data_IF_688484881460
#
_entry.id   IF_688484881460
#
_cell.length_a   1.000
_cell.length_b   1.000
_cell.length_c   1.000
_cell.angle_alpha   90.00
_cell.angle_beta   90.00
_cell.angle_gamma   90.00
#
_symmetry.space_group_name_H-M   'P 1'
#
loop_
_entity.id
_entity.type
_entity.pdbx_description
1 polymer ?
#
# COMPACT_ATOMS: atom_id res chain seq x y z
N UNK A 1 32.30 -30.41 42.52
CA UNK A 1 31.72 -29.00 42.13
C UNK A 1 30.87 -28.96 40.56
N UNK A 2 29.72 -28.84 40.59
CA UNK A 2 29.23 -28.56 39.31
C UNK A 2 28.67 -26.96 39.14
N UNK A 3 29.38 -26.26 38.23
CA UNK A 3 29.13 -24.99 37.79
C UNK A 3 28.17 -25.29 36.72
N UNK A 4 26.66 -24.55 37.23
CA UNK A 4 25.61 -24.39 36.17
C UNK A 4 25.39 -23.15 35.57
N UNK A 5 25.55 -22.95 34.70
CA UNK A 5 26.37 -21.81 33.71
C UNK A 5 24.55 -21.35 33.38
N UNK A 6 23.79 -20.10 34.14
CA UNK A 6 22.45 -19.57 33.31
C UNK A 6 22.47 -18.76 32.31
N UNK A 7 21.62 -19.36 31.02
CA UNK A 7 21.85 -18.64 29.74
C UNK A 7 20.51 -17.77 30.51
N UNK A 8 20.96 -16.18 30.64
CA UNK A 8 19.92 -15.90 30.50
C UNK A 8 19.52 -14.71 29.01
N UNK A 9 18.40 -15.57 28.27
CA UNK A 9 18.27 -15.34 27.05
C UNK A 9 17.25 -13.91 27.28
N UNK A 10 17.86 -12.47 27.48
CA UNK A 10 17.00 -11.41 27.24
C UNK A 10 16.36 -11.28 25.28
N UNK A 11 15.06 -11.39 25.38
CA UNK A 11 14.41 -11.21 24.37
C UNK A 11 14.28 -9.77 24.59
N UNK A 12 14.83 -9.22 23.47
CA UNK A 12 14.86 -7.92 23.20
C UNK A 12 13.44 -7.52 22.08
N UNK A 13 12.34 -7.16 22.93
CA UNK A 13 11.48 -7.25 21.92
C UNK A 13 11.40 -5.95 20.92
N UNK A 14 11.18 -6.09 19.66
CA UNK A 14 11.86 -5.09 18.84
C UNK A 14 10.47 -4.02 18.24
N UNK A 15 9.78 -3.61 19.49
CA UNK A 15 8.51 -2.54 19.07
C UNK A 15 8.91 -1.34 19.10
N UNK A 16 9.92 -1.13 19.43
CA UNK A 16 10.25 0.15 19.55
C UNK A 16 10.81 1.12 18.50
N UNK A 17 11.07 1.21 17.38
CA UNK A 17 12.04 1.80 16.19
C UNK A 17 11.36 2.44 15.57
N UNK A 18 10.18 2.71 15.58
CA UNK A 18 9.44 3.76 14.80
C UNK A 18 9.04 5.01 14.90
N UNK A 19 8.65 4.70 16.41
CA UNK A 19 8.46 6.16 17.42
C UNK A 19 9.88 6.61 17.75
N UNK A 20 11.01 6.30 18.03
CA UNK A 20 12.33 6.87 18.19
C UNK A 20 12.99 7.91 16.89
N UNK A 21 12.46 7.15 15.61
CA UNK A 21 12.37 7.70 13.93
C UNK A 21 11.60 8.93 14.07
N UNK A 22 10.51 8.98 14.48
CA UNK A 22 9.53 10.41 14.00
C UNK A 22 10.02 11.23 15.42
N UNK A 23 10.42 10.92 16.64
CA UNK A 23 10.54 11.71 17.36
C UNK A 23 11.82 12.43 17.60
N UNK A 24 13.05 11.85 16.18
CA UNK A 24 14.21 12.28 16.10
C UNK A 24 13.80 13.52 14.57
N UNK A 25 12.91 12.92 13.99
CA UNK A 25 12.37 13.82 12.87
C UNK A 25 11.72 15.26 13.31
N UNK A 26 11.41 15.13 14.20
CA UNK A 26 10.69 16.37 14.95
C UNK A 26 11.72 17.01 15.44
N UNK A 27 12.39 16.74 15.83
CA UNK A 27 13.69 16.95 16.51
C UNK A 27 14.65 18.06 15.69
N UNK A 28 14.42 17.85 14.41
CA UNK A 28 15.30 18.55 13.18
C UNK A 28 14.32 19.48 12.28
N UNK A 29 12.94 19.47 12.85
CA UNK A 29 11.98 20.35 12.59
C UNK A 29 11.07 19.61 11.65
N UNK A 30 10.79 18.46 11.37
CA UNK A 30 9.90 17.91 10.11
C UNK A 30 8.65 16.95 11.28
N UNK A 31 7.51 17.82 11.28
CA UNK A 31 6.65 17.24 12.41
C UNK A 31 6.04 15.75 11.72
N UNK A 32 5.34 15.32 12.52
CA UNK A 32 5.01 13.87 12.61
C UNK A 32 3.42 14.40 11.31
N UNK A 33 2.59 14.92 11.48
CA UNK A 33 1.86 15.29 10.33
C UNK A 33 2.51 15.66 9.14
N UNK A 34 3.70 16.13 9.15
CA UNK A 34 4.11 16.39 7.52
C UNK A 34 4.85 14.87 7.02
N UNK A 35 4.86 14.30 7.74
CA UNK A 35 5.81 13.17 7.18
C UNK A 35 4.53 11.89 7.17
N UNK A 36 3.38 12.09 7.91
CA UNK A 36 1.98 11.43 7.50
C UNK A 36 1.66 12.11 5.89
N UNK A 37 1.67 13.20 5.15
CA UNK A 37 1.05 13.69 4.06
C UNK A 37 2.06 13.11 2.95
N UNK A 38 3.39 13.13 3.57
CA UNK A 38 4.19 12.55 2.46
C UNK A 38 4.36 10.95 2.37
N UNK A 39 3.66 10.00 3.37
CA UNK A 39 3.96 9.29 3.10
C UNK A 39 2.22 8.79 2.15
N UNK A 40 1.37 9.22 2.34
CA UNK A 40 -0.04 8.99 1.87
C UNK A 40 0.24 9.38 0.23
N UNK A 41 1.38 10.74 0.06
CA UNK A 41 1.85 10.85 -1.39
C UNK A 41 2.54 9.57 -1.76
N UNK A 42 3.26 8.91 -0.97
CA UNK A 42 4.28 8.29 -1.78
C UNK A 42 3.36 6.85 -2.26
N UNK A 43 2.21 6.41 -1.08
CA UNK A 43 1.53 5.45 -1.70
C UNK A 43 0.81 5.98 -2.24
N UNK A 44 -0.07 7.00 -2.66
CA UNK A 44 -0.51 7.09 -3.93
C UNK A 44 -0.21 7.01 -5.06
N UNK A 45 1.73 7.44 -5.68
CA UNK A 45 2.35 7.07 -6.24
C UNK A 45 2.39 5.59 -6.81
N UNK A 46 2.53 4.97 -5.97
CA UNK A 46 2.72 3.60 -5.85
C UNK A 46 1.27 2.73 -6.09
N UNK A 47 0.37 3.40 -5.89
CA UNK A 47 -0.88 2.92 -6.07
C UNK A 47 -0.85 3.14 -8.44
N UNK A 48 -0.59 4.71 -8.52
CA UNK A 48 -0.58 5.13 -9.74
C UNK A 48 0.39 3.86 -10.55
N UNK A 49 1.74 3.60 -10.49
CA UNK A 49 2.01 2.95 -10.56
C UNK A 49 1.94 1.72 -10.99
N UNK A 50 1.15 0.79 -9.89
CA UNK A 50 0.62 -0.08 -9.56
C UNK A 50 -0.09 -0.43 -10.51
N UNK A 51 -1.22 0.59 -10.82
CA UNK A 51 -2.13 0.45 -11.68
C UNK A 51 -1.56 0.17 -13.22
N UNK A 52 -0.66 0.95 -13.69
CA UNK A 52 0.10 1.30 -14.83
C UNK A 52 0.32 -0.15 -15.02
N UNK A 53 1.22 -1.10 -14.02
CA UNK A 53 1.69 -2.22 -13.99
C UNK A 53 0.36 -3.38 -14.44
N UNK A 54 -0.59 -3.31 -13.75
CA UNK A 54 -1.79 -4.34 -14.12
C UNK A 54 -2.69 -4.17 -15.40
N UNK A 55 -2.45 -3.08 -15.79
CA UNK A 55 -3.55 -2.43 -17.25
C UNK A 55 -2.11 -3.11 -17.99
N UNK A 56 -0.98 -3.28 -18.12
CA UNK A 56 0.33 -3.53 -18.96
C UNK A 56 -0.03 -4.81 -19.10
N UNK A 57 0.53 -5.40 -18.00
CA UNK A 57 0.26 -7.14 -17.68
C UNK A 57 -0.73 -7.88 -18.37
N UNK A 58 -2.23 -7.26 -18.46
CA UNK A 58 -3.46 -7.28 -18.76
C UNK A 58 -3.10 -7.25 -20.61
N UNK A 59 -2.76 -6.03 -20.86
CA UNK A 59 -2.63 -5.64 -22.62
C UNK A 59 -1.24 -7.18 -23.42
N UNK A 60 -0.61 -7.31 -22.49
CA UNK A 60 0.39 -8.69 -22.79
C UNK A 60 -0.03 -9.69 -22.94
N UNK A 61 -0.78 -10.05 -21.70
CA UNK A 61 -1.71 -11.35 -21.31
C UNK A 61 -2.53 -11.66 -23.28
N UNK A 62 -3.34 -10.76 -23.09
CA UNK A 62 -4.47 -10.38 -24.19
C UNK A 62 -3.53 -10.52 -25.27
N UNK A 63 -2.45 -10.45 -25.77
CA UNK A 63 -1.83 -10.23 -27.39
C UNK A 63 -1.08 -11.73 -27.42
N UNK A 64 -1.48 -12.52 -26.22
CA UNK A 64 -0.81 -14.35 -26.52
C UNK A 64 -1.73 -14.62 -27.47
N UNK A 65 -2.86 -14.53 -27.39
CA UNK A 65 -4.30 -15.27 -28.40
C UNK A 65 -3.69 -14.86 -29.87
N UNK A 66 -2.94 -13.73 -30.30
CA UNK A 66 -2.35 -14.01 -31.61
C UNK A 66 -0.57 -14.01 -31.81
N UNK A 67 -0.32 -14.95 -30.71
CA UNK A 67 0.92 -15.44 -31.26
C UNK A 67 1.26 -16.07 -31.82
N UNK A 68 2.02 -16.40 -33.05
CA UNK A 68 2.19 -17.67 -33.67
C UNK A 68 2.94 -19.16 -32.81
N UNK A 69 2.63 -20.09 -32.89
CA UNK A 69 3.74 -21.02 -32.19
C UNK A 69 5.11 -21.24 -32.12
N UNK A 70 5.91 -20.55 -33.02
CA UNK A 70 7.21 -20.07 -33.07
C UNK A 70 7.99 -19.08 -32.42
N UNK A 71 6.77 -18.31 -31.42
CA UNK A 71 6.86 -17.33 -30.86
C UNK A 71 6.54 -17.44 -29.11
N UNK A 72 5.88 -18.31 -29.05
CA UNK A 72 5.67 -18.94 -27.66
C UNK A 72 6.47 -18.83 -26.43
N UNK A 73 7.82 -19.31 -26.73
CA UNK A 73 8.98 -19.21 -25.77
C UNK A 73 9.14 -17.71 -25.13
N UNK A 74 9.14 -16.75 -26.32
CA UNK A 74 9.47 -15.42 -25.90
C UNK A 74 8.13 -14.87 -25.52
N UNK A 75 7.07 -15.26 -25.95
CA UNK A 75 5.88 -14.35 -24.96
C UNK A 75 5.77 -15.40 -23.65
N UNK A 76 6.19 -16.28 -23.27
CA UNK A 76 6.18 -16.85 -22.08
C UNK A 76 6.86 -16.24 -20.90
N UNK A 77 8.23 -15.43 -21.37
CA UNK A 77 9.13 -14.95 -20.82
C UNK A 77 8.81 -13.73 -20.42
N UNK A 78 7.83 -13.05 -21.23
CA UNK A 78 7.56 -11.85 -21.23
C UNK A 78 6.87 -11.84 -20.31
N UNK A 79 5.34 -12.73 -20.15
CA UNK A 79 4.49 -12.26 -19.46
C UNK A 79 5.03 -13.61 -17.84
N UNK A 80 6.13 -13.85 -17.45
CA UNK A 80 6.43 -14.27 -16.44
C UNK A 80 6.95 -12.78 -16.36
N UNK A 81 7.90 -12.22 -17.05
CA UNK A 81 8.41 -10.83 -16.47
C UNK A 81 7.59 -9.77 -15.99
N UNK A 82 5.71 -9.73 -16.64
CA UNK A 82 4.83 -9.46 -16.37
C UNK A 82 4.59 -9.66 -14.60
N UNK A 83 4.34 -10.23 -14.59
CA UNK A 83 3.97 -10.83 -13.23
C UNK A 83 4.54 -10.98 -12.42
N UNK A 84 6.08 -11.09 -12.61
CA UNK A 84 7.35 -11.16 -11.40
C UNK A 84 6.66 -9.41 -10.94
N UNK A 85 6.83 -8.00 -12.03
CA UNK A 85 6.92 -7.12 -12.01
C UNK A 85 5.26 -6.56 -11.41
N UNK A 86 4.21 -6.98 -11.80
CA UNK A 86 2.92 -6.94 -11.04
C UNK A 86 3.20 -7.39 -9.33
N UNK A 87 3.88 -8.55 -9.35
CA UNK A 87 4.20 -8.85 -7.55
C UNK A 87 5.34 -7.90 -6.86
N UNK A 88 5.63 -7.63 -7.56
CA UNK A 88 7.21 -6.59 -7.11
C UNK A 88 6.07 -5.27 -6.78
N UNK A 89 5.40 -4.85 -7.58
CA UNK A 89 4.39 -3.30 -7.39
C UNK A 89 3.30 -3.74 -6.11
N UNK A 90 2.58 -4.60 -5.91
CA UNK A 90 1.80 -5.25 -4.99
C UNK A 90 2.30 -5.34 -3.82
N UNK A 91 3.86 -5.87 -3.54
CA UNK A 91 4.13 -5.30 -2.77
C UNK A 91 4.56 -4.20 -1.81
N UNK A 92 5.23 -3.53 -2.91
CA UNK A 92 5.61 -2.31 -2.96
C UNK A 92 4.08 -1.14 -2.26
N UNK A 93 2.80 -1.34 -3.00
CA UNK A 93 1.55 -0.74 -2.47
C UNK A 93 1.84 -0.81 -0.98
N UNK A 94 1.71 -2.49 -0.52
CA UNK A 94 1.52 -2.74 1.03
C UNK A 94 2.17 -2.16 1.77
N UNK A 95 3.77 -2.17 1.53
CA UNK A 95 4.45 -1.83 2.20
C UNK A 95 4.49 -0.19 2.54
N UNK A 96 3.95 0.70 1.91
CA UNK A 96 3.79 2.04 1.37
C UNK A 96 2.33 2.55 2.44
N UNK A 97 1.36 1.41 2.66
CA UNK A 97 0.25 1.40 3.56
C UNK A 97 0.36 1.07 4.81
N UNK A 98 1.42 0.22 5.02
CA UNK A 98 2.31 -0.11 6.35
C UNK A 98 2.93 1.21 7.22
N UNK A 99 3.57 1.81 5.94
CA UNK A 99 5.11 2.92 6.25
C UNK A 99 2.89 4.47 6.72
N UNK A 100 2.34 4.14 6.46
CA UNK A 100 1.05 5.20 6.44
C UNK A 100 0.81 5.12 8.00
N UNK A 101 0.46 3.74 8.27
CA UNK A 101 -0.18 3.47 9.61
C UNK A 101 0.39 3.53 10.38
N UNK A 102 1.74 2.82 10.82
CA UNK A 102 3.09 2.98 11.51
C UNK A 102 3.19 5.16 11.92
N UNK A 103 2.96 6.21 11.04
CA UNK A 103 3.56 7.56 11.19
C UNK A 103 1.99 8.09 11.58
N UNK A 104 0.62 7.52 10.93
CA UNK A 104 -0.06 8.25 11.53
C UNK A 104 -0.33 7.64 13.33
N UNK A 105 -0.21 6.30 13.54
CA UNK A 105 -0.62 6.25 14.89
C UNK A 105 0.21 6.66 16.13
N UNK A 106 1.33 7.30 15.46
CA UNK A 106 2.46 8.24 16.40
C UNK A 106 1.91 9.53 16.32
N UNK A 107 1.17 10.05 15.09
CA UNK A 107 0.83 11.20 15.03
C UNK A 107 -0.30 11.43 16.17
N UNK A 108 -0.99 10.43 15.94
CA UNK A 108 -2.28 10.07 16.86
C UNK A 108 -1.95 9.92 18.53
N UNK A 109 -1.15 9.34 18.38
CA UNK A 109 -1.25 9.12 20.53
C UNK A 109 -0.74 10.57 20.97
N UNK A 110 0.69 11.11 20.21
CA UNK A 110 1.31 12.27 20.62
C UNK A 110 -0.01 13.74 20.60
N UNK A 111 -1.17 13.78 19.67
CA UNK A 111 -1.78 14.74 19.63
C UNK A 111 -3.00 14.09 20.83
N UNK A 112 -3.51 13.00 21.30
CA UNK A 112 -4.16 13.04 22.51
C UNK A 112 -3.30 13.36 23.82
N UNK A 113 -2.41 13.28 23.34
CA UNK A 113 -1.58 13.37 24.63
C UNK A 113 -1.29 15.05 24.82
N UNK A 114 -1.24 15.81 23.78
CA UNK A 114 -0.98 16.98 24.09
C UNK A 114 -2.30 17.59 24.80
N UNK A 115 -3.74 17.13 24.00
CA UNK A 115 -5.03 17.59 24.58
C UNK A 115 -5.29 18.00 26.41
N UNK A 116 -4.04 16.87 27.21
CA UNK A 116 -4.03 17.12 28.07
C UNK A 116 -3.55 18.61 28.62
N UNK A 117 -2.47 19.18 27.59
CA UNK A 117 -1.96 20.25 27.95
C UNK A 117 -2.46 21.74 27.89
N UNK A 118 -3.23 21.60 27.52
CA UNK A 118 -4.03 22.81 27.00
C UNK A 118 -4.58 23.50 28.32
N UNK A 119 -4.23 24.40 28.86
CA UNK A 119 -5.00 25.28 30.05
C UNK A 119 -6.13 25.93 29.21
N UNK A 120 -6.46 26.26 28.04
CA UNK A 120 -7.22 26.81 27.73
C UNK A 120 -8.45 25.87 27.35
N UNK A 121 -9.95 25.84 27.48
CA UNK A 121 -10.47 25.23 27.36
C UNK A 121 -10.98 25.15 25.46
N UNK A 122 -11.32 26.08 25.55
CA UNK A 122 -11.96 26.75 23.79
C UNK A 122 -10.94 25.99 22.91
N UNK A 123 -9.52 25.92 23.41
CA UNK A 123 -8.52 25.32 22.11
C UNK A 123 -8.51 24.09 22.31
N UNK A 124 -8.71 23.55 23.36
CA UNK A 124 -8.81 22.12 23.73
C UNK A 124 -9.62 21.62 22.73
N UNK A 125 -11.19 21.88 23.01
CA UNK A 125 -12.17 21.33 22.47
C UNK A 125 -11.88 21.84 20.78
N UNK A 126 -11.33 22.28 20.60
CA UNK A 126 -11.25 22.71 18.92
C UNK A 126 -10.08 21.78 18.33
N UNK A 127 -9.02 21.46 19.32
CA UNK A 127 -8.05 20.38 19.09
C UNK A 127 -8.57 19.31 18.99
N UNK A 128 -8.93 18.28 19.91
CA UNK A 128 -10.04 17.37 20.39
C UNK A 128 -10.77 17.17 19.02
N UNK A 129 -12.03 18.49 18.41
CA UNK A 129 -12.60 17.78 17.24
C UNK A 129 -11.84 17.92 15.98
N UNK A 130 -10.83 18.62 16.11
CA UNK A 130 -9.67 18.51 14.83
C UNK A 130 -8.87 16.84 14.39
N UNK A 131 -8.74 16.37 16.06
CA UNK A 131 -8.21 15.42 16.01
C UNK A 131 -9.01 14.31 15.28
N UNK A 132 -10.63 14.30 16.24
CA UNK A 132 -11.48 13.32 15.89
C UNK A 132 -11.47 13.78 14.21
N UNK A 133 -12.30 14.45 13.35
CA UNK A 133 -12.34 15.20 12.23
C UNK A 133 -11.53 13.82 11.45
N UNK A 134 -10.17 14.09 11.39
CA UNK A 134 -8.75 13.82 10.88
C UNK A 134 -8.37 12.26 11.15
N UNK A 135 -9.11 11.45 12.33
CA UNK A 135 -9.22 10.34 12.41
C UNK A 135 -10.11 9.38 11.52
N UNK A 136 -11.22 10.37 11.44
CA UNK A 136 -12.55 9.57 10.52
C UNK A 136 -12.00 9.64 8.99
N UNK A 137 -10.97 10.95 8.51
CA UNK A 137 -10.58 10.61 7.27
C UNK A 137 -9.74 9.74 6.93
N UNK A 138 -8.88 10.03 7.91
CA UNK A 138 -7.95 8.67 7.74
C UNK A 138 -8.47 7.21 7.60
N UNK A 139 -9.16 6.63 8.76
CA UNK A 139 -9.80 5.89 8.38
C UNK A 139 -10.38 5.42 7.57
N UNK A 140 -11.12 6.67 6.61
CA UNK A 140 -12.13 6.64 5.46
C UNK A 140 -10.89 6.15 4.41
N UNK A 141 -9.76 7.30 4.36
CA UNK A 141 -8.78 6.69 3.55
C UNK A 141 -8.08 4.54 3.59
N UNK A 142 -7.91 4.60 4.86
CA UNK A 142 -6.93 3.37 5.05
C UNK A 142 -8.32 2.23 4.61
N UNK A 143 -9.00 2.35 4.72
CA UNK A 143 -10.54 1.68 4.12
C UNK A 143 -10.27 1.24 2.85
N UNK A 144 -10.15 2.36 1.68
CA UNK A 144 -10.14 2.14 0.63
C UNK A 144 -8.75 1.63 -0.02
N UNK A 145 -7.90 2.14 0.53
CA UNK A 145 -6.48 1.61 0.34
C UNK A 145 -6.25 0.26 0.48
N UNK A 146 -6.60 -0.58 1.72
CA UNK A 146 -6.51 -2.06 2.09
C UNK A 146 -7.38 -2.69 1.02
N UNK A 147 -8.76 -1.98 0.70
CA UNK A 147 -9.68 -2.79 -0.29
C UNK A 147 -8.84 -2.99 -1.53
N UNK A 148 -7.97 -2.21 -2.24
CA UNK A 148 -7.59 -1.86 -3.25
C UNK A 148 -6.14 -2.55 -3.78
N UNK A 149 -5.47 -3.08 -2.03
CA UNK A 149 -4.54 -3.91 -2.13
C UNK A 149 -4.90 -5.01 -2.03
N UNK A 150 -5.85 -5.82 -1.21
CA UNK A 150 -6.42 -7.17 -1.06
C UNK A 150 -7.00 -7.30 -2.20
N UNK A 151 -7.62 -6.67 -3.43
CA UNK A 151 -8.12 -6.74 -4.78
C UNK A 151 -7.09 -6.98 -5.53
N UNK A 152 -5.71 -6.89 -5.34
CA UNK A 152 -4.59 -7.53 -6.04
C UNK A 152 -4.10 -8.77 -6.24
N UNK A 153 -4.28 -9.12 -4.70
CA UNK A 153 -4.31 -11.01 -4.68
C UNK A 153 -4.59 -11.71 -5.42
N UNK A 154 -6.38 -11.79 -6.05
CA UNK A 154 -6.45 -12.97 -7.11
C UNK A 154 -6.16 -12.71 -8.19
N UNK A 155 -6.20 -11.58 -8.68
CA UNK A 155 -5.58 -10.74 -10.00
C UNK A 155 -3.94 -11.61 -10.00
N UNK A 156 -3.46 -11.72 -9.05
CA UNK A 156 -1.86 -12.57 -8.92
C UNK A 156 -2.11 -13.73 -9.05
N UNK A 157 -2.98 -14.31 -8.18
CA UNK A 157 -3.20 -15.65 -8.37
C UNK A 157 -3.92 -16.43 -9.57
N UNK A 158 -4.88 -15.59 -10.23
CA UNK A 158 -5.15 -15.78 -11.24
C UNK A 158 -4.02 -15.74 -12.65
N UNK A 159 -3.26 -14.31 -12.58
CA UNK A 159 -2.23 -14.33 -13.58
C UNK A 159 -1.27 -15.43 -13.17
N UNK A 160 -0.56 -15.97 -12.10
CA UNK A 160 -0.03 -16.77 -11.61
C UNK A 160 0.06 -18.36 -12.42
N UNK A 161 -1.40 -18.60 -12.07
CA UNK A 161 -2.04 -19.59 -12.81
C UNK A 161 -1.76 -20.07 -14.65
N UNK A 162 -2.31 -18.40 -14.99
CA UNK A 162 -2.03 -19.38 -16.42
C UNK A 162 -0.89 -18.83 -17.16
N UNK A 163 0.35 -17.97 -16.14
CA UNK A 163 2.16 -17.96 -16.86
C UNK A 163 2.64 -19.72 -15.99
N UNK A 164 2.34 -20.22 -15.48
CA UNK A 164 2.55 -21.60 -14.56
C UNK A 164 2.14 -22.50 -15.99
N UNK A 165 0.93 -22.52 -16.10
CA UNK A 165 0.06 -23.05 -17.22
C UNK A 165 0.86 -23.15 -18.94
N UNK A 166 0.99 -21.46 -18.90
CA UNK A 166 2.05 -21.65 -20.35
C UNK A 166 3.32 -22.22 -20.43
N UNK A 167 4.35 -22.40 -19.11
CA UNK A 167 5.80 -22.72 -18.90
C UNK A 167 5.21 -23.96 -19.26
N UNK A 168 4.36 -25.17 -19.35
CA UNK A 168 4.62 -26.44 -18.98
C UNK A 168 3.82 -26.68 -20.63
N UNK A 169 3.21 -25.87 -21.27
CA UNK A 169 2.37 -26.25 -22.58
C UNK A 169 2.61 -25.12 -23.20
N UNK A 170 3.83 -24.92 -24.24
CA UNK A 170 3.92 -23.82 -25.40
C UNK A 170 3.61 -24.97 -26.34
N UNK A 171 2.33 -24.99 -26.82
CA UNK A 171 1.16 -25.19 -27.79
C UNK A 171 0.24 -24.28 -28.26
N UNK A 172 -0.45 -25.04 -29.54
CA UNK A 172 -1.43 -24.09 -29.84
C UNK A 172 -2.84 -24.02 -29.24
N UNK A 173 -2.92 -25.50 -28.24
CA UNK A 173 -3.82 -25.51 -27.48
C UNK A 173 -3.87 -25.01 -26.44
N UNK A 174 -2.52 -23.94 -25.40
CA UNK A 174 -2.17 -23.55 -24.73
C UNK A 174 -3.03 -21.85 -24.54
N UNK A 175 -2.77 -21.60 -25.70
CA UNK A 175 -3.16 -20.24 -26.45
C UNK A 175 -4.20 -20.41 -26.55
N UNK A 176 -5.41 -21.30 -27.24
CA UNK A 176 -6.54 -21.42 -26.93
C UNK A 176 -7.36 -21.47 -25.57
N UNK A 177 -7.14 -22.20 -25.03
CA UNK A 177 -7.12 -22.19 -23.26
C UNK A 177 -6.59 -20.91 -22.72
N UNK A 178 -5.77 -20.35 -23.05
CA UNK A 178 -5.96 -18.94 -22.07
C UNK A 178 -6.45 -18.00 -22.86
N UNK A 179 -6.62 -18.03 -24.04
CA UNK A 179 -8.16 -17.15 -24.77
C UNK A 179 -9.70 -17.30 -24.28
N UNK A 180 -9.48 -18.54 -23.85
CA UNK A 180 -10.47 -18.70 -23.06
C UNK A 180 -11.20 -18.21 -21.27
N UNK A 181 -10.14 -17.88 -21.08
CA UNK A 181 -9.85 -17.44 -19.20
C UNK A 181 -9.75 -15.89 -19.55
N UNK A 182 -9.38 -15.42 -20.75
CA UNK A 182 -9.10 -14.14 -21.05
C UNK A 182 -10.12 -12.89 -20.41
N UNK A 183 -11.10 -13.23 -19.95
CA UNK A 183 -12.45 -12.27 -20.59
C UNK A 183 -12.50 -12.10 -18.33
N UNK A 184 -12.39 -12.99 -17.70
CA UNK A 184 -12.55 -12.85 -16.26
C UNK A 184 -11.01 -12.65 -15.87
N UNK A 185 -10.15 -12.62 -16.00
CA UNK A 185 -9.15 -12.29 -15.83
C UNK A 185 -8.92 -10.67 -16.47
N UNK A 186 -9.56 -10.16 -17.49
CA UNK A 186 -9.73 -8.32 -18.06
C UNK A 186 -10.94 -7.75 -16.81
N UNK A 187 -12.24 -8.95 -16.30
CA UNK A 187 -12.64 -8.23 -15.45
C UNK A 187 -12.32 -7.76 -13.90
N UNK A 188 -11.31 -8.68 -14.07
CA UNK A 188 -10.83 -8.75 -12.18
C UNK A 188 -9.92 -7.50 -11.97
N UNK A 189 -8.63 -7.31 -13.07
CA UNK A 189 -8.23 -6.13 -13.45
C UNK A 189 -8.96 -4.90 -13.62
N UNK A 190 -9.84 -5.08 -14.39
CA UNK A 190 -10.66 -4.01 -13.93
C UNK A 190 -11.32 -3.47 -13.37
N UNK A 191 -11.69 -4.19 -12.54
CA UNK A 191 -12.37 -3.79 -11.23
C UNK A 191 -11.08 -3.12 -10.22
N UNK A 192 -10.10 -4.40 -9.60
CA UNK A 192 -9.20 -3.70 -9.32
C UNK A 192 -8.63 -2.43 -9.67
N UNK A 193 -8.26 -1.96 -11.17
CA UNK A 193 -8.23 -0.77 -11.51
C UNK A 193 -9.12 0.24 -10.88
N UNK A 194 -10.50 0.16 -11.02
CA UNK A 194 -11.09 1.04 -10.52
C UNK A 194 -11.84 0.93 -9.11
N UNK A 195 -10.81 0.30 -8.14
CA UNK A 195 -10.44 0.27 -6.72
C UNK A 195 -9.27 1.13 -6.45
N UNK A 196 -8.27 0.92 -7.27
CA UNK A 196 -7.05 1.82 -7.22
C UNK A 196 -7.53 3.40 -7.44
N UNK A 197 -7.83 3.68 -8.68
CA UNK A 197 -8.82 4.73 -8.86
C UNK A 197 -9.27 5.67 -7.81
N UNK A 198 -10.27 5.12 -7.19
CA UNK A 198 -10.73 5.22 -5.77
C UNK A 198 -9.87 5.89 -4.90
N UNK A 199 -9.01 4.76 -4.52
CA UNK A 199 -7.86 4.97 -3.32
C UNK A 199 -7.15 6.35 -3.68
N UNK A 200 -7.28 6.41 -4.97
CA UNK A 200 -5.87 7.57 -5.30
C UNK A 200 -6.47 8.61 -5.32
N UNK A 201 -8.10 8.88 -5.75
CA UNK A 201 -8.90 10.13 -5.21
C UNK A 201 -8.95 10.27 -3.79
N UNK A 202 -8.93 9.34 -2.89
CA UNK A 202 -9.44 9.43 -1.76
C UNK A 202 -8.10 9.78 -0.95
N UNK A 203 -7.13 9.33 -1.26
CA UNK A 203 -5.56 9.78 -1.11
C UNK A 203 -5.62 11.55 -1.49
N UNK A 204 -5.56 11.82 -2.10
CA UNK A 204 -5.43 13.24 -3.08
C UNK A 204 -6.34 14.16 -2.01
N UNK A 205 -7.37 13.66 -1.85
CA UNK A 205 -8.74 14.38 -0.74
C UNK A 205 -8.10 14.33 0.99
N UNK A 206 -7.34 13.44 1.13
CA UNK A 206 -7.36 13.39 2.50
C UNK A 206 -5.57 14.42 2.57
N UNK A 207 -4.67 14.24 1.49
CA UNK A 207 -3.43 15.54 1.13
C UNK A 207 -4.25 16.50 1.51
N UNK A 208 -4.44 17.21 0.42
CA UNK A 208 -5.70 18.47 0.33
C UNK A 208 -6.10 19.13 2.04
N UNK A 209 -7.11 18.41 2.27
CA UNK A 209 -7.43 18.40 3.93
C UNK A 209 -6.35 18.81 4.90
N UNK A 210 -4.70 17.69 4.85
CA UNK A 210 -4.23 18.26 5.78
C UNK A 210 -3.67 18.93 5.56
N UNK A 211 -3.16 19.97 4.42
CA UNK A 211 -2.76 20.72 4.14
C UNK A 211 -3.33 22.41 4.53
N UNK A 212 -4.60 22.32 4.11
CA UNK A 212 -5.84 23.26 4.53
C UNK A 212 -5.79 23.24 6.06
N UNK A 213 -5.75 22.34 7.01
CA UNK A 213 -6.21 22.32 7.97
C UNK A 213 -4.66 23.32 9.17
N UNK A 214 -5.03 24.23 9.52
CA UNK A 214 -3.89 24.89 10.50
C UNK A 214 -2.97 23.92 11.32
N UNK A 215 -1.93 24.18 11.00
CA UNK A 215 -1.07 23.18 12.45
C UNK A 215 -1.49 23.44 13.73
N UNK A 216 -1.71 22.23 14.16
CA UNK A 216 -2.51 22.36 16.11
C UNK A 216 -1.69 23.99 16.57
N UNK A 217 -1.96 24.82 17.09
CA UNK A 217 -1.55 25.48 18.03
C UNK A 217 -0.50 24.84 19.15
N UNK A 218 0.93 25.35 18.64
CA UNK A 218 2.14 25.09 19.56
C UNK A 218 1.74 24.79 20.71
N UNK A 219 2.00 24.21 22.00
CA UNK A 219 1.82 24.11 23.32
C UNK A 219 2.63 25.22 23.96
N UNK A 220 2.88 25.88 24.07
CA UNK A 220 3.48 27.38 24.99
C UNK A 220 3.56 26.36 26.47
#
# INVERSE_FOLDING_TARGET
MRFSLLFLTALLGFTGCSSVYYDAMEKVGVPKREILVDRVDAARDSQQEAKQQFSSALAQFLAVAKVPPSELQATYEKLDAEFKHSEARAKEVRSRIDDIDSVAQALFAEWSNELGQYKNPTLRSQSERQLTATRNRYAALMRVMDQAAAGMNPVLDAFRDQVLFLKHNLNAQAIASLSGNSRELQQDISRLVADMEKSIREADAFIASMQAAPPPPAAN
#
